data_IF_711247874164
#
_entry.id   IF_711247874164
#
_cell.length_a   1.000
_cell.length_b   1.000
_cell.length_c   1.000
_cell.angle_alpha   90.00
_cell.angle_beta   90.00
_cell.angle_gamma   90.00
#
_symmetry.space_group_name_H-M   'P 1'
#
loop_
_entity.id
_entity.type
_entity.pdbx_description
1 polymer ?
#
# COMPACT_ATOMS: atom_id res chain seq x y z
N UNK A 1 -10.34 3.41 5.92
CA UNK A 1 -9.22 3.93 5.91
C UNK A 1 -9.30 5.56 7.12
N UNK A 2 -8.79 5.77 7.92
CA UNK A 2 -8.17 6.94 8.94
C UNK A 2 -9.22 8.49 9.20
N UNK A 3 -9.24 9.10 8.08
CA UNK A 3 -9.43 10.69 7.90
C UNK A 3 -8.80 11.04 6.99
N UNK A 4 -9.65 12.05 6.47
CA UNK A 4 -9.07 12.64 5.26
C UNK A 4 -8.04 13.63 5.56
N UNK A 5 -7.02 13.42 4.89
CA UNK A 5 -5.92 14.12 4.03
C UNK A 5 -5.51 14.93 3.01
N UNK A 6 -4.66 15.59 3.38
CA UNK A 6 -3.97 16.95 2.00
C UNK A 6 -2.95 16.92 2.46
N UNK A 7 -2.38 16.31 1.41
CA UNK A 7 -0.38 17.00 0.87
C UNK A 7 -0.23 17.37 -0.25
N UNK A 8 1.18 18.45 -0.27
CA UNK A 8 1.35 18.98 -1.37
C UNK A 8 0.59 19.69 -2.00
N UNK A 9 0.13 20.55 -3.04
CA UNK A 9 -0.26 21.34 -3.51
C UNK A 9 -2.00 20.31 -4.27
N UNK A 10 -3.07 21.03 -3.80
CA UNK A 10 -4.44 20.50 -4.35
C UNK A 10 -5.33 21.88 -5.05
N UNK A 11 -5.77 22.38 -6.08
CA UNK A 11 -6.63 22.77 -6.59
C UNK A 11 -7.87 23.43 -5.47
N UNK A 12 -8.04 24.60 -4.95
CA UNK A 12 -8.36 25.36 -4.32
C UNK A 12 -10.06 24.75 -4.68
N UNK A 13 -10.57 24.50 -5.47
CA UNK A 13 -11.68 23.84 -5.81
C UNK A 13 -11.82 22.45 -6.96
N UNK A 14 -12.49 21.73 -6.48
CA UNK A 14 -12.72 20.50 -7.31
C UNK A 14 -13.59 20.78 -8.66
N UNK A 15 -12.81 20.18 -9.68
CA UNK A 15 -13.05 20.18 -10.70
C UNK A 15 -13.19 21.38 -11.80
N UNK A 16 -12.11 21.82 -10.88
CA UNK A 16 -12.03 23.44 -11.77
C UNK A 16 -10.43 22.74 -12.80
N UNK A 17 -9.68 23.16 -13.62
CA UNK A 17 -8.78 23.82 -14.63
C UNK A 17 -7.60 24.19 -13.13
N UNK A 18 -6.50 22.73 -12.98
CA UNK A 18 -5.38 22.90 -12.29
C UNK A 18 -4.21 23.07 -12.87
N UNK A 19 -3.26 24.32 -12.30
CA UNK A 19 -2.26 24.56 -13.41
C UNK A 19 -1.29 24.89 -12.55
N UNK A 20 0.46 25.09 -13.22
CA UNK A 20 1.12 24.95 -12.60
C UNK A 20 1.75 26.68 -13.07
N UNK A 21 2.52 27.32 -12.27
CA UNK A 21 2.97 29.03 -12.71
C UNK A 21 2.91 29.42 -14.12
N UNK A 22 3.39 28.63 -14.85
CA UNK A 22 3.70 28.16 -16.51
C UNK A 22 2.27 28.51 -17.22
N UNK A 23 1.25 27.84 -16.72
CA UNK A 23 0.04 27.65 -17.33
C UNK A 23 -0.41 26.25 -18.11
N UNK A 24 0.61 25.56 -17.78
CA UNK A 24 0.44 24.00 -18.10
C UNK A 24 -0.17 23.55 -17.21
N UNK A 25 -1.35 22.32 -17.56
CA UNK A 25 -2.61 21.48 -16.93
C UNK A 25 -1.42 20.30 -16.37
N UNK A 26 -2.22 20.16 -14.92
CA UNK A 26 -1.28 19.33 -14.20
C UNK A 26 -2.52 17.90 -14.43
N UNK A 27 -2.26 16.05 -14.26
CA UNK A 27 -3.11 15.66 -15.03
C UNK A 27 -4.08 14.83 -13.68
N UNK A 28 -5.06 15.10 -13.44
CA UNK A 28 -5.84 14.92 -12.40
C UNK A 28 -6.55 12.95 -12.56
N UNK A 29 -6.03 12.60 -11.32
CA UNK A 29 -6.40 11.05 -11.36
C UNK A 29 -7.18 10.43 -9.91
N UNK A 30 -8.11 9.88 -10.18
CA UNK A 30 -8.93 9.65 -8.83
C UNK A 30 -8.39 7.95 -8.53
N UNK A 31 -7.84 8.15 -7.64
CA UNK A 31 -7.86 6.12 -6.73
C UNK A 31 -8.65 5.96 -5.56
N UNK A 32 -8.97 4.90 -6.14
CA UNK A 32 -10.40 4.14 -5.37
C UNK A 32 -10.11 2.64 -5.26
N UNK A 33 -10.75 2.23 -4.37
CA UNK A 33 -11.31 0.65 -4.67
C UNK A 33 -12.13 0.54 -5.68
N UNK A 34 -13.52 1.23 -5.48
CA UNK A 34 -14.87 1.47 -6.26
C UNK A 34 -15.47 2.47 -7.22
N UNK A 35 -14.44 3.03 -7.65
CA UNK A 35 -14.97 4.16 -8.54
C UNK A 35 -15.20 4.79 -7.76
N UNK A 36 -16.39 5.90 -8.11
CA UNK A 36 -16.90 7.21 -7.09
C UNK A 36 -17.60 6.91 -6.48
N UNK A 37 -18.01 5.04 -5.95
CA UNK A 37 -18.99 5.29 -4.94
C UNK A 37 -18.82 5.01 -3.55
N UNK A 38 -17.56 4.99 -3.32
CA UNK A 38 -16.46 4.78 -2.08
C UNK A 38 -15.96 5.44 -1.90
N UNK A 39 -14.75 5.41 -0.96
CA UNK A 39 -13.47 6.18 -0.36
C UNK A 39 -12.29 6.40 -1.26
N UNK A 40 -12.21 7.55 -1.71
CA UNK A 40 -11.34 7.96 -2.73
C UNK A 40 -10.15 8.72 -2.43
N UNK A 41 -8.92 9.28 -3.55
CA UNK A 41 -8.44 10.20 -2.61
C UNK A 41 -8.26 11.01 -4.39
N UNK A 42 -8.23 12.12 -4.99
CA UNK A 42 -8.07 12.54 -5.75
C UNK A 42 -6.13 13.02 -5.98
N UNK A 43 -5.82 12.70 -6.94
CA UNK A 43 -4.34 12.97 -7.19
C UNK A 43 -3.87 14.19 -8.24
N UNK A 44 -2.63 14.31 -8.28
CA UNK A 44 -2.30 15.84 -9.17
C UNK A 44 -1.04 15.26 -9.95
N UNK A 45 -1.05 14.79 -11.14
CA UNK A 45 0.31 14.75 -11.60
C UNK A 45 1.17 15.43 -12.13
N UNK A 46 2.49 15.81 -12.72
CA UNK A 46 2.92 16.42 -13.45
C UNK A 46 2.92 15.93 -15.17
N UNK A 47 2.53 14.52 -14.84
CA UNK A 47 2.96 14.08 -16.41
C UNK A 47 1.02 13.02 -16.84
N UNK A 48 1.03 12.16 -17.60
CA UNK A 48 0.04 11.59 -17.57
C UNK A 48 -0.06 10.16 -17.06
N UNK A 49 -1.10 9.92 -16.04
CA UNK A 49 -0.56 8.60 -14.62
C UNK A 49 -0.65 7.12 -15.97
N UNK A 50 -1.44 7.00 -16.88
CA UNK A 50 -1.75 5.84 -17.66
C UNK A 50 -1.16 5.65 -19.12
N UNK A 51 -0.04 6.41 -19.38
CA UNK A 51 1.07 6.20 -20.06
C UNK A 51 1.79 4.93 -20.08
N UNK A 52 1.60 4.40 -20.69
CA UNK A 52 2.13 2.80 -20.65
C UNK A 52 2.75 2.12 -22.15
N UNK A 53 4.04 2.51 -22.09
CA UNK A 53 4.66 1.88 -22.91
C UNK A 53 4.70 0.28 -23.65
N UNK A 54 5.12 -0.44 -22.69
CA UNK A 54 4.68 -1.80 -22.55
C UNK A 54 4.54 -2.84 -21.73
N UNK A 55 4.02 -4.12 -21.97
CA UNK A 55 3.75 -5.09 -21.35
C UNK A 55 4.91 -6.38 -21.17
N UNK A 56 5.09 -6.31 -20.24
CA UNK A 56 6.01 -7.73 -20.02
C UNK A 56 5.25 -8.64 -19.62
N UNK A 57 5.79 -9.87 -19.97
CA UNK A 57 5.34 -11.34 -19.55
C UNK A 57 4.43 -11.47 -18.72
N UNK A 58 3.35 -12.79 -18.94
CA UNK A 58 2.21 -12.81 -17.79
C UNK A 58 3.36 -13.98 -16.89
N UNK A 59 3.66 -13.53 -15.35
CA UNK A 59 4.31 -14.71 -14.55
C UNK A 59 2.99 -15.13 -13.74
N UNK A 60 2.77 -16.44 -14.01
CA UNK A 60 1.69 -17.27 -13.58
C UNK A 60 1.81 -17.32 -11.94
N UNK A 61 0.84 -16.89 -10.94
CA UNK A 61 1.37 -17.46 -9.46
C UNK A 61 0.95 -18.82 -9.04
N UNK A 62 2.31 -19.44 -8.98
CA UNK A 62 2.11 -20.98 -8.46
C UNK A 62 2.39 -21.14 -7.74
N UNK A 63 1.74 -21.11 -6.71
CA UNK A 63 0.82 -21.53 -5.27
C UNK A 63 0.28 -22.84 -5.09
N UNK A 64 0.67 -24.19 -4.69
CA UNK A 64 -0.20 -25.02 -4.40
C UNK A 64 -0.73 -25.42 -3.42
N UNK A 65 -1.52 -25.42 -3.35
CA UNK A 65 -2.66 -26.33 -2.27
C UNK A 65 -2.05 -27.47 -1.78
N UNK A 66 -2.05 -27.70 -0.24
CA UNK A 66 -1.48 -28.93 0.51
C UNK A 66 -2.73 -29.85 0.04
N UNK A 67 -2.20 -30.77 -0.62
CA UNK A 67 -3.51 -32.20 -0.45
C UNK A 67 -3.21 -32.72 0.96
N UNK A 68 -4.58 -33.36 1.21
CA UNK A 68 -4.51 -34.02 2.29
C UNK A 68 -5.56 -34.14 3.82
N UNK A 69 -6.07 -35.14 4.58
CA UNK A 69 -6.92 -34.80 5.38
C UNK A 69 -6.79 -33.21 6.20
N UNK A 70 -7.92 -32.49 6.77
CA UNK A 70 -7.79 -31.28 7.33
C UNK A 70 -7.42 -32.36 9.08
N UNK A 71 -6.22 -31.01 9.58
CA UNK A 71 -5.50 -31.86 10.72
C UNK A 71 -4.76 -30.22 11.19
N UNK A 72 -4.55 -30.30 12.47
CA UNK A 72 -3.74 -29.17 13.01
C UNK A 72 -2.32 -28.94 12.87
N UNK A 73 -1.93 -27.98 12.17
CA UNK A 73 -1.04 -27.66 12.11
C UNK A 73 -0.14 -26.58 12.55
N UNK A 74 0.94 -26.48 13.21
CA UNK A 74 2.43 -25.60 13.98
C UNK A 74 3.02 -25.60 12.49
N UNK A 75 3.24 -23.94 11.69
CA UNK A 75 4.23 -23.66 10.75
C UNK A 75 5.34 -23.01 11.68
N UNK A 76 6.91 -23.54 11.42
CA UNK A 76 7.81 -23.07 11.94
C UNK A 76 8.43 -21.77 11.23
N UNK A 77 7.71 -20.69 10.88
CA UNK A 77 7.57 -19.54 9.87
C UNK A 77 9.69 -19.20 10.14
N UNK A 78 10.28 -19.16 11.44
CA UNK A 78 11.54 -19.12 12.02
C UNK A 78 12.65 -19.67 11.07
N UNK A 79 12.05 -21.34 10.51
CA UNK A 79 13.02 -21.83 10.04
C UNK A 79 12.95 -22.21 8.69
N UNK A 80 11.95 -21.07 7.91
CA UNK A 80 11.71 -20.90 6.36
C UNK A 80 12.41 -19.65 5.81
N UNK A 81 13.23 -20.37 5.24
CA UNK A 81 13.90 -19.54 4.51
C UNK A 81 13.51 -18.86 3.18
N UNK A 82 14.01 -17.67 3.62
CA UNK A 82 13.52 -16.41 2.66
C UNK A 82 14.58 -15.50 2.23
N UNK A 83 15.06 -14.97 1.13
CA UNK A 83 15.56 -14.21 1.11
C UNK A 83 15.52 -12.83 -0.19
N UNK A 84 15.69 -12.58 -0.38
CA UNK A 84 15.10 -10.99 -1.45
C UNK A 84 14.15 -9.51 -1.14
N UNK A 85 13.77 -8.91 -2.06
CA UNK A 85 12.85 -7.54 -1.59
C UNK A 85 11.45 -8.50 -0.89
N UNK A 86 10.88 -6.94 -0.95
CA UNK A 86 9.58 -7.35 -0.27
C UNK A 86 8.51 -8.09 -0.67
N UNK A 87 8.71 -8.42 -2.08
CA UNK A 87 7.88 -9.28 -2.67
C UNK A 87 8.26 -10.08 -2.94
N UNK A 88 9.83 -10.49 -3.83
CA UNK A 88 10.98 -11.60 -4.22
C UNK A 88 10.49 -12.57 -3.08
N UNK A 89 10.69 -12.16 -1.81
CA UNK A 89 11.24 -12.88 -0.69
C UNK A 89 9.89 -13.61 -0.09
N UNK A 90 8.43 -13.57 -0.44
CA UNK A 90 7.20 -13.58 0.10
C UNK A 90 7.53 -15.31 -0.06
N UNK A 91 6.98 -16.20 1.00
CA UNK A 91 6.64 -17.21 1.06
C UNK A 91 5.30 -17.81 1.23
N UNK A 92 4.44 -17.66 0.64
CA UNK A 92 2.92 -18.29 0.52
C UNK A 92 3.14 -19.03 2.56
N UNK A 93 2.30 -18.76 3.00
CA UNK A 93 1.87 -19.87 4.14
C UNK A 93 0.42 -20.60 4.42
N UNK A 94 -0.41 -19.56 3.82
CA UNK A 94 -2.11 -19.89 3.97
C UNK A 94 -2.67 -18.81 2.76
N UNK A 95 -3.39 -19.51 2.16
CA UNK A 95 -4.44 -18.94 1.32
C UNK A 95 -5.49 -19.58 1.11
N UNK A 96 -6.87 -18.59 0.48
CA UNK A 96 -7.77 -18.92 0.00
C UNK A 96 -8.11 -18.12 -1.32
N UNK A 97 -9.38 -18.16 -1.77
CA UNK A 97 -9.80 -17.23 -3.27
C UNK A 97 -9.64 -15.69 -2.78
N UNK A 98 -9.54 -15.60 -1.62
CA UNK A 98 -9.92 -13.86 -1.01
C UNK A 98 -8.74 -13.20 -0.35
N UNK A 99 -7.82 -14.14 0.11
CA UNK A 99 -6.95 -13.83 0.99
C UNK A 99 -5.80 -14.73 1.16
N UNK A 100 -4.19 -13.96 0.94
CA UNK A 100 -3.12 -15.01 1.11
C UNK A 100 -2.66 -14.59 2.58
N UNK A 101 -1.65 -15.13 3.21
CA UNK A 101 -0.97 -14.85 4.32
C UNK A 101 0.94 -15.57 3.52
N UNK A 102 1.20 -14.64 3.86
CA UNK A 102 3.21 -14.52 3.64
C UNK A 102 3.84 -14.35 4.59
N UNK A 103 4.73 -14.94 4.51
CA UNK A 103 6.10 -14.48 5.24
C UNK A 103 7.10 -14.19 4.65
N UNK A 104 8.04 -12.87 4.75
CA UNK A 104 8.91 -12.43 3.66
C UNK A 104 10.10 -12.64 5.26
N UNK A 105 11.43 -12.76 4.63
CA UNK A 105 12.79 -12.55 4.90
C UNK A 105 13.79 -11.01 4.55
N UNK A 106 13.34 -9.98 4.39
CA UNK A 106 13.63 -8.55 3.17
C UNK A 106 15.09 -8.31 3.68
N UNK A 107 16.13 -8.79 2.81
CA UNK A 107 17.21 -8.71 2.77
C UNK A 107 17.71 -7.24 2.05
N UNK A 108 17.56 -7.01 0.70
CA UNK A 108 17.35 -6.08 -0.36
C UNK A 108 16.17 -5.50 -0.44
N UNK A 109 16.89 -4.21 -0.65
CA UNK A 109 15.92 -2.91 -1.01
C UNK A 109 15.22 -3.20 -2.75
N UNK A 110 14.06 -2.66 -2.68
CA UNK A 110 13.48 -2.90 -4.06
C UNK A 110 14.08 -1.88 -5.02
N UNK A 111 14.10 -3.08 -6.17
CA UNK A 111 14.82 -2.38 -7.34
C UNK A 111 13.63 -1.55 -8.25
N UNK A 112 12.36 -2.40 -8.40
CA UNK A 112 11.24 -2.02 -9.39
C UNK A 112 10.40 -1.69 -8.16
N UNK A 113 9.42 -0.92 -8.57
CA UNK A 113 8.34 -0.46 -8.32
C UNK A 113 7.15 -1.32 -8.24
N UNK A 114 6.31 -1.56 -7.45
CA UNK A 114 4.90 -2.82 -7.32
C UNK A 114 3.62 -1.90 -6.85
N UNK A 115 2.71 -2.28 -7.64
CA UNK A 115 1.40 -2.84 -7.20
C UNK A 115 0.58 -3.67 -7.00
N UNK A 116 -0.24 -3.56 -6.05
CA UNK A 116 -1.48 -4.75 -6.31
C UNK A 116 -2.28 -4.33 -6.94
N UNK A 117 -3.16 -4.63 -7.50
CA UNK A 117 -4.14 -3.81 -8.46
C UNK A 117 -5.58 -4.69 -8.36
N UNK A 118 -5.47 -6.22 -7.10
CA UNK A 118 -6.49 -6.83 -6.64
C UNK A 118 -6.73 -6.99 -5.52
N UNK A 119 -5.70 -6.77 -4.56
CA UNK A 119 -5.87 -6.62 -3.09
C UNK A 119 -5.49 -5.47 -2.35
N UNK A 120 -6.31 -5.47 -1.12
CA UNK A 120 -5.38 -4.80 0.27
C UNK A 120 -4.10 -5.18 0.72
N UNK A 121 -3.13 -4.80 0.71
CA UNK A 121 -1.90 -5.50 1.45
C UNK A 121 -1.97 -4.96 3.27
N UNK A 122 -1.34 -5.63 4.38
CA UNK A 122 -0.96 -5.06 5.70
C UNK A 122 0.38 -6.18 5.85
N UNK A 123 0.93 -5.31 6.06
CA UNK A 123 2.58 -5.98 6.12
C UNK A 123 2.85 -5.53 7.69
N UNK A 124 2.85 -6.50 8.45
CA UNK A 124 3.42 -6.52 9.82
C UNK A 124 4.77 -6.23 9.93
N UNK A 125 5.58 -5.75 10.53
CA UNK A 125 6.91 -5.44 10.57
C UNK A 125 7.64 -5.97 12.22
N UNK A 126 8.28 -7.40 12.15
CA UNK A 126 8.30 -8.00 12.82
C UNK A 126 9.32 -7.45 13.51
N UNK A 127 10.43 -7.38 12.58
CA UNK A 127 11.82 -6.43 13.22
C UNK A 127 12.41 -6.13 11.75
N UNK A 128 13.56 -5.32 11.82
CA UNK A 128 14.08 -4.60 10.91
C UNK A 128 13.42 -2.74 10.85
N UNK A 129 14.28 -2.17 9.78
CA UNK A 129 13.79 -0.73 9.55
C UNK A 129 13.83 -0.13 8.23
N UNK A 130 13.57 0.64 8.02
CA UNK A 130 13.46 0.81 6.49
C UNK A 130 12.67 2.37 6.32
N UNK A 131 12.29 2.34 4.85
CA UNK A 131 10.79 3.58 4.55
C UNK A 131 10.16 2.96 3.57
N UNK A 132 9.08 3.11 4.09
CA UNK A 132 8.03 2.70 2.80
C UNK A 132 8.38 4.30 1.68
N UNK A 133 7.62 3.69 0.34
CA UNK A 133 7.77 4.86 -0.53
C UNK A 133 6.93 4.96 -1.60
N UNK A 134 5.62 5.98 -1.84
CA UNK A 134 4.69 5.57 -2.51
C UNK A 134 4.23 6.72 -3.16
N UNK A 135 3.54 7.31 -4.59
CA UNK A 135 2.78 7.94 -4.91
C UNK A 135 2.39 8.73 -3.90
N UNK A 136 1.80 8.48 -3.04
CA UNK A 136 1.64 9.43 -1.35
C UNK A 136 2.42 9.74 -0.79
N UNK A 137 3.74 9.90 -1.06
CA UNK A 137 4.81 10.12 0.12
C UNK A 137 5.31 8.65 0.89
N UNK A 138 6.57 9.14 1.23
CA UNK A 138 6.94 8.44 2.71
C UNK A 138 6.05 7.93 3.99
N UNK A 139 6.95 6.91 4.20
CA UNK A 139 6.56 6.43 6.15
C UNK A 139 7.64 6.01 6.31
N UNK A 140 8.36 6.16 7.36
CA UNK A 140 9.09 5.07 8.19
C UNK A 140 8.37 4.06 8.52
N UNK A 141 9.37 2.85 8.20
CA UNK A 141 8.98 1.40 8.78
C UNK A 141 9.87 0.94 9.86
N UNK A 142 9.08 0.95 11.48
CA UNK A 142 9.69 0.33 12.74
C UNK A 142 9.30 -1.05 13.01
N UNK A 143 9.74 -1.93 13.86
CA UNK A 143 9.14 -3.17 14.54
C UNK A 143 7.74 -2.75 15.50
N UNK A 144 7.22 -3.67 14.79
CA UNK A 144 5.44 -3.41 15.57
C UNK A 144 4.39 -2.70 14.57
N UNK A 145 5.12 -2.14 13.86
CA UNK A 145 4.04 -1.42 12.92
C UNK A 145 3.14 -2.55 11.43
N UNK A 146 1.97 -2.38 11.39
CA UNK A 146 0.78 -2.64 10.99
C UNK A 146 0.96 -1.22 9.58
N UNK A 147 1.49 -1.63 8.35
CA UNK A 147 1.27 -1.12 7.07
C UNK A 147 0.29 -1.64 6.23
N UNK A 148 -0.82 -0.58 6.22
CA UNK A 148 -1.75 -0.83 5.19
C UNK A 148 -1.52 0.24 4.13
N UNK A 149 -1.87 -0.66 2.97
CA UNK A 149 -1.88 -0.23 1.63
C UNK A 149 -3.13 -0.94 0.86
N UNK A 150 -3.68 0.02 0.57
CA UNK A 150 -4.82 -0.17 -0.67
C UNK A 150 -4.14 -0.20 -1.79
N UNK A 151 -5.08 -1.37 -2.44
CA UNK A 151 -4.94 -1.74 -3.93
C UNK A 151 -4.97 -0.51 -4.69
N UNK A 152 -4.29 -0.33 -5.72
CA UNK A 152 -3.89 0.72 -6.51
C UNK A 152 -2.74 1.26 -6.07
N UNK A 153 -2.22 1.52 -4.83
CA UNK A 153 -1.26 2.24 -4.78
C UNK A 153 0.49 1.63 -5.47
N UNK A 154 1.48 2.93 -5.47
CA UNK A 154 2.05 1.89 -6.48
C UNK A 154 3.35 2.70 -5.55
N UNK A 155 4.27 1.33 -5.08
CA UNK A 155 5.18 1.57 -4.10
C UNK A 155 6.54 0.71 -3.98
N UNK A 156 7.22 1.08 -3.05
CA UNK A 156 8.44 0.09 -3.22
C UNK A 156 8.83 0.32 -1.48
N UNK A 157 9.54 -0.63 -0.74
CA UNK A 157 10.31 -0.57 0.11
C UNK A 157 11.68 -0.15 -0.24
N UNK A 158 12.51 0.55 0.82
CA UNK A 158 13.84 0.92 1.02
C UNK A 158 14.22 -0.05 2.18
N UNK A 159 15.60 -0.69 2.80
CA UNK A 159 15.11 -1.23 3.76
C UNK A 159 16.49 -0.49 4.33
N UNK A 160 17.02 -0.23 5.96
CA UNK A 160 17.84 0.65 6.40
C UNK A 160 18.96 -0.88 7.15
N UNK A 161 17.76 -2.15 7.67
CA UNK A 161 18.21 -3.28 8.39
C UNK A 161 17.31 -4.38 7.26
N UNK A 162 17.86 -5.76 7.51
CA UNK A 162 17.22 -7.01 7.18
C UNK A 162 15.60 -6.63 7.95
N UNK A 163 14.71 -7.14 7.00
CA UNK A 163 13.51 -7.13 7.90
C UNK A 163 12.70 -8.40 7.76
N UNK A 164 12.01 -8.50 8.78
CA UNK A 164 10.86 -9.91 9.08
C UNK A 164 9.71 -9.29 8.56
N UNK A 165 8.88 -9.68 7.84
CA UNK A 165 7.54 -9.26 7.38
C UNK A 165 6.39 -10.54 7.69
N UNK A 166 5.37 -10.13 7.92
CA UNK A 166 3.90 -10.66 7.33
C UNK A 166 3.17 -10.15 6.72
N UNK A 167 2.74 -10.79 5.74
CA UNK A 167 2.45 -9.74 4.70
C UNK A 167 1.05 -10.50 4.71
N UNK A 168 -0.32 -9.95 4.77
CA UNK A 168 -1.33 -10.41 4.53
C UNK A 168 -2.64 -9.59 3.32
N UNK A 169 -2.92 -10.07 1.86
CA UNK A 169 -3.55 -9.84 0.69
C UNK A 169 -5.04 -10.11 1.24
N UNK A 170 -5.91 -9.02 1.38
CA UNK A 170 -7.18 -9.44 0.79
C UNK A 170 -7.96 -8.35 0.18
N UNK A 171 -8.98 -9.39 -0.38
CA UNK A 171 -9.78 -8.94 -1.39
C UNK A 171 -10.74 -8.17 -0.97
N UNK A 172 -11.07 -8.10 0.41
CA UNK A 172 -11.89 -7.39 0.61
C UNK A 172 -10.61 -6.19 1.59
N UNK A 173 -11.98 -5.20 1.46
CA UNK A 173 -10.88 -3.91 2.38
C UNK A 173 -10.28 -4.29 3.80
N UNK A 174 -9.19 -3.01 4.18
CA UNK A 174 -8.69 -3.26 5.50
C UNK A 174 -9.25 -1.80 5.80
N UNK A 175 -9.85 -1.81 6.50
CA UNK A 175 -10.34 -0.58 6.92
C UNK A 175 -10.75 -0.53 8.63
N UNK A 176 -10.79 0.52 9.59
CA UNK A 176 -11.48 0.95 10.71
C UNK A 176 -12.80 0.06 11.07
N UNK A 177 -13.23 -0.97 12.32
CA UNK A 177 -14.59 -1.19 12.07
C UNK A 177 -15.31 -0.20 11.84
N UNK A 178 -16.59 -0.17 11.63
CA UNK A 178 -17.44 0.56 11.93
C UNK A 178 -17.90 0.93 13.24
N UNK A 179 -17.84 -0.26 14.00
CA UNK A 179 -18.45 -0.60 15.38
C UNK A 179 -17.28 0.74 16.16
N UNK A 180 -16.25 1.39 15.63
CA UNK A 180 -14.92 2.15 16.28
C UNK A 180 -15.70 3.73 15.73
N UNK A 181 -16.08 3.76 14.96
CA UNK A 181 -16.65 5.58 14.28
C UNK A 181 -18.10 5.61 15.00
N UNK A 182 -18.18 7.01 15.12
CA UNK A 182 -19.42 7.44 15.19
C UNK A 182 -20.16 8.33 13.48
N UNK A 183 -21.26 8.40 13.18
CA UNK A 183 -21.91 8.65 12.32
C UNK A 183 -21.39 9.84 11.42
N UNK A 184 -20.46 10.73 11.91
CA UNK A 184 -19.31 11.38 11.44
C UNK A 184 -18.03 11.04 10.85
N UNK A 185 -17.74 9.26 11.12
CA UNK A 185 -16.57 9.27 11.11
C UNK A 185 -15.70 9.15 11.68
N UNK A 186 -15.47 9.99 12.81
CA UNK A 186 -14.27 10.26 13.92
C UNK A 186 -14.76 8.99 14.78
N UNK A 187 -13.32 8.80 15.40
CA UNK A 187 -12.99 7.41 16.46
C UNK A 187 -14.08 7.88 17.63
N UNK A 188 -14.45 6.56 18.07
CA UNK A 188 -15.37 6.83 19.53
C UNK A 188 -13.99 6.43 20.42
N UNK A 189 -14.53 7.80 21.45
CA UNK A 189 -13.90 7.44 22.81
C UNK A 189 -13.40 6.28 23.34
N UNK A 190 -14.24 5.08 23.00
CA UNK A 190 -14.49 3.76 23.46
C UNK A 190 -13.48 2.63 22.29
N UNK A 191 -12.79 3.24 21.24
CA UNK A 191 -11.80 2.64 20.63
C UNK A 191 -10.50 2.51 20.63
N UNK A 192 -10.37 0.99 20.47
CA UNK A 192 -9.16 1.05 21.22
C UNK A 192 -7.49 1.63 20.41
N UNK A 193 -7.69 2.71 19.11
CA UNK A 193 -6.81 3.39 19.04
C UNK A 193 -7.56 4.82 18.59
N UNK A 194 -7.05 5.88 18.80
CA UNK A 194 -7.93 7.22 17.98
C UNK A 194 -6.89 7.77 16.36
N UNK A 195 -6.97 8.44 16.06
CA UNK A 195 -6.49 9.43 14.74
C UNK A 195 -4.91 9.60 15.10
N UNK A 196 -5.17 10.21 16.10
CA UNK A 196 -3.37 10.51 17.00
C UNK A 196 -2.24 9.21 16.33
N UNK A 197 -2.45 8.07 16.68
CA UNK A 197 -2.07 7.02 16.38
C UNK A 197 -1.52 6.44 14.81
N UNK A 198 -2.27 6.62 13.78
CA UNK A 198 -2.24 6.68 12.69
C UNK A 198 -1.42 7.49 12.12
N UNK A 199 -0.21 7.03 11.57
CA UNK A 199 0.59 7.91 10.88
C UNK A 199 0.33 7.38 9.37
N UNK A 200 0.44 8.93 8.70
CA UNK A 200 0.05 9.13 7.29
C UNK A 200 1.27 9.43 6.78
N UNK A 201 1.56 9.28 5.03
CA UNK A 201 2.48 9.63 4.48
C UNK A 201 2.97 10.94 4.56
N UNK A 202 3.99 11.09 5.04
CA UNK A 202 5.13 12.53 5.17
C UNK A 202 4.87 12.83 3.23
N UNK A 203 5.14 14.24 3.37
CA UNK A 203 5.28 15.00 1.44
C UNK A 203 6.47 14.28 1.11
N UNK A 204 6.55 14.47 -0.41
CA UNK A 204 7.64 14.04 -0.81
C UNK A 204 7.37 14.64 -1.92
N UNK A 205 8.85 15.14 -2.35
CA UNK A 205 8.65 16.10 -3.61
C UNK A 205 8.72 15.21 -5.36
N UNK A 206 7.64 15.51 -6.11
CA UNK A 206 7.44 14.76 -7.25
C UNK A 206 9.01 14.17 -7.50
N UNK A 207 9.22 13.50 -8.62
CA UNK A 207 10.16 13.00 -8.92
C UNK A 207 10.40 12.74 -10.79
N UNK A 208 10.72 14.01 -11.26
CA UNK A 208 10.39 14.79 -13.01
C UNK A 208 11.37 13.58 -13.47
N UNK A 209 11.25 12.93 -13.77
CA UNK A 209 11.99 11.78 -14.92
C UNK A 209 11.38 11.05 -16.16
N UNK A 210 11.91 11.54 -17.38
CA UNK A 210 11.50 11.17 -18.82
C UNK A 210 12.05 9.51 -18.84
N UNK A 211 12.64 9.06 -18.10
CA UNK A 211 13.22 7.27 -17.83
C UNK A 211 12.01 6.21 -17.68
N UNK A 212 11.90 5.78 -19.03
CA UNK A 212 10.85 4.71 -18.77
C UNK A 212 11.22 3.69 -17.18
N UNK A 213 9.73 3.61 -16.48
CA UNK A 213 10.29 2.73 -15.42
C UNK A 213 8.90 1.69 -15.08
N UNK A 214 9.57 0.88 -14.71
CA UNK A 214 8.83 -0.85 -14.72
C UNK A 214 8.18 -0.77 -13.21
N UNK A 215 6.97 -1.04 -13.22
CA UNK A 215 5.97 -1.53 -12.25
C UNK A 215 5.42 -2.92 -12.33
N UNK A 216 5.85 -3.90 -11.37
CA UNK A 216 5.38 -5.46 -11.11
C UNK A 216 3.98 -5.16 -10.56
N UNK A 217 3.16 -5.37 -11.50
CA UNK A 217 1.47 -5.43 -11.11
C UNK A 217 1.08 -6.93 -10.76
N UNK A 218 0.58 -6.93 -9.15
CA UNK A 218 0.50 -8.09 -8.97
C UNK A 218 -1.80 -8.22 -9.52
N UNK A 219 -1.64 -9.23 -10.09
CA UNK A 219 -3.51 -9.02 -10.87
C UNK A 219 -4.07 -10.16 -10.18
N UNK A 220 -5.19 -10.78 -10.50
CA UNK A 220 -5.72 -12.15 -10.05
C UNK A 220 -4.72 -13.10 -10.57
N UNK A 221 -4.29 -14.17 -10.13
CA UNK A 221 -3.65 -15.65 -10.32
C UNK A 221 -2.13 -14.82 -10.70
N UNK A 222 -1.55 -14.13 -11.51
CA UNK A 222 -0.12 -13.78 -11.09
C UNK A 222 0.55 -12.10 -11.13
N UNK A 223 1.63 -11.64 -11.77
CA UNK A 223 2.28 -10.68 -12.13
C UNK A 223 2.42 -10.27 -13.43
N UNK A 224 2.31 -8.97 -13.95
CA UNK A 224 2.97 -8.78 -15.06
C UNK A 224 3.43 -7.18 -14.98
N UNK A 225 4.41 -6.74 -15.40
CA UNK A 225 5.39 -5.79 -15.61
C UNK A 225 4.99 -4.89 -16.68
N UNK A 226 4.37 -3.74 -16.13
CA UNK A 226 3.60 -2.52 -17.11
C UNK A 226 5.12 -1.41 -16.99
N UNK A 227 5.45 -1.61 -18.00
CA UNK A 227 6.69 0.06 -18.44
C UNK A 227 6.02 1.48 -18.52
N UNK A 228 5.84 2.51 -17.10
CA UNK A 228 5.88 3.51 -17.84
C UNK A 228 6.34 4.59 -18.36
N UNK A 229 6.11 5.58 -19.22
CA UNK A 229 6.90 6.24 -19.81
C UNK A 229 7.18 7.26 -18.91
N UNK A 230 6.99 7.65 -17.49
CA UNK A 230 7.34 8.86 -16.60
C UNK A 230 7.23 7.68 -14.83
N UNK A 231 8.30 8.67 -14.44
CA UNK A 231 8.30 7.84 -13.08
C UNK A 231 6.53 8.20 -12.55
N UNK A 232 6.18 7.46 -11.98
CA UNK A 232 5.13 7.36 -10.88
C UNK A 232 4.57 8.42 -9.69
N UNK A 233 6.05 8.13 -8.83
CA UNK A 233 6.01 9.49 -7.86
C UNK A 233 6.13 10.89 -8.37
N UNK A 234 5.33 11.25 -8.99
CA UNK A 234 5.28 12.50 -9.61
C UNK A 234 3.84 13.56 -8.99
N UNK A 235 3.26 13.14 -8.08
CA UNK A 235 2.02 13.97 -7.45
C UNK A 235 2.97 15.18 -7.16
N UNK A 236 2.31 16.39 -7.34
CA UNK A 236 2.37 17.36 -7.00
C UNK A 236 1.32 17.67 -5.66
N UNK A 237 0.63 16.74 -5.92
CA UNK A 237 -0.39 16.65 -4.22
C UNK A 237 -1.36 15.56 -4.34
N UNK A 238 -2.24 15.80 -3.64
CA UNK A 238 -3.41 14.89 -3.75
C UNK A 238 -3.96 15.41 -2.57
N UNK A 239 -5.34 15.29 -2.17
CA UNK A 239 -6.93 15.31 -1.10
C UNK A 239 -7.37 13.77 -1.00
N UNK A 240 -7.71 13.53 0.01
CA UNK A 240 -9.12 12.18 -0.21
C UNK A 240 -8.15 11.70 1.87
N UNK A 241 -9.22 10.35 1.29
CA UNK A 241 -9.27 9.43 2.42
C UNK A 241 -8.69 7.71 1.93
N UNK A 242 -7.97 7.97 0.37
CA UNK A 242 -7.61 6.66 0.18
C UNK A 242 -6.32 6.74 -0.23
N UNK A 243 -5.21 6.24 1.16
CA UNK A 243 -4.37 6.43 0.85
C UNK A 243 -3.48 5.09 1.92
N UNK A 244 -2.75 5.48 2.00
CA UNK A 244 -1.10 3.76 2.97
C UNK A 244 -1.03 4.69 4.07
N UNK A 245 -1.55 3.98 5.21
CA UNK A 245 -1.21 4.19 6.28
C UNK A 245 -0.94 3.39 7.62
N UNK A 246 0.12 3.54 8.71
CA UNK A 246 0.92 2.90 9.74
C UNK A 246 -0.18 3.02 10.85
N UNK A 247 0.08 2.03 11.47
CA UNK A 247 -0.89 2.05 12.73
C UNK A 247 0.48 0.76 13.81
N UNK A 248 1.08 0.97 14.65
CA UNK A 248 1.84 0.43 15.27
C UNK A 248 1.24 -0.30 17.07
N UNK A 249 1.38 -1.35 16.60
CA UNK A 249 0.45 -2.23 17.75
C UNK A 249 0.81 -2.25 19.19
N UNK A 250 1.86 -1.29 19.32
CA UNK A 250 2.10 -0.56 20.93
C UNK A 250 1.32 0.62 21.50
N UNK A 251 0.99 1.14 20.12
CA UNK A 251 -0.49 2.11 20.35
C UNK A 251 -1.68 1.59 20.77
N UNK A 252 -1.96 0.17 20.33
CA UNK A 252 -3.09 -0.20 20.58
C UNK A 252 -3.80 -0.40 21.96
N UNK A 253 -4.42 0.37 22.15
CA UNK A 253 -5.11 0.67 24.14
C UNK A 253 -6.63 -0.89 24.03
N UNK A 254 -5.98 -1.87 24.58
CA UNK A 254 -7.20 -2.70 24.65
C UNK A 254 -8.02 -1.82 26.03
N UNK A 255 -9.34 -1.90 25.90
CA UNK A 255 -10.02 -1.64 26.13
C UNK A 255 -11.29 -2.66 26.74
N UNK A 256 -11.17 -2.87 28.48
CA UNK A 256 -11.83 -4.23 28.86
C UNK A 256 -12.88 -3.30 29.56
N UNK A 257 -14.14 -3.98 29.45
CA UNK A 257 -15.15 -3.89 30.65
C UNK A 257 -16.13 -2.83 30.11
N UNK A 258 -16.82 -2.78 29.02
CA UNK A 258 -18.15 -2.85 28.70
C UNK A 258 -18.87 -4.14 27.81
#
# INVERSE_FOLDING_TARGET
MPYYQKRGEVPNKRHIQFKNESGKLYWEELISREGFSSIYSNVYHLNPPTTINALGDWMPLNIKAMTGPHQNRHIRTGELKSSGDAISARVPLLFNTNTFIHKAHVDKSMDVLYRNGHHDEVLFIHSGTGKFLSNFGQLPLKPGDYLVIPRGVIWQIKIDNPMKILVVESSGPVETPSRYRNRFGQLMEDAPYSERDIQTPEWMEPIQSTEPIDVLVRLNGGFQTYTHEHHPFDLVGWDGYYFPWIFNINDFMPITGK
#
